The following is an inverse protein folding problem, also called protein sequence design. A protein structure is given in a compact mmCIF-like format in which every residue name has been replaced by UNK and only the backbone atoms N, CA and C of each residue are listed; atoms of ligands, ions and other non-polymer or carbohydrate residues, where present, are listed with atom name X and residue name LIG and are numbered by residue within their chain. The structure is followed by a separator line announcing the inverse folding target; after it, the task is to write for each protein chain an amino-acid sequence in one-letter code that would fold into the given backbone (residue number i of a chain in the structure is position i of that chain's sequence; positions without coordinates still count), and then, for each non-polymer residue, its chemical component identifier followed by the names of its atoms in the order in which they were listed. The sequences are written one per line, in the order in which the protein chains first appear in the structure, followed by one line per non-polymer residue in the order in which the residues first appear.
data_IF_854018599788
#
_entry.id   IF_854018599788
#
_cell.length_a   1.000
_cell.length_b   1.000
_cell.length_c   1.000
_cell.angle_alpha   90.00
_cell.angle_beta   90.00
_cell.angle_gamma   90.00
#
_symmetry.space_group_name_H-M   'P 1'
#
loop_
_entity.id
_entity.type
_entity.pdbx_description
1 polymer ?
#
# COMPACT_ATOMS: atom_id res chain seq x y z
N UNK A 1 34.93 -52.59 37.66
CA UNK A 1 35.14 -51.60 38.08
C UNK A 1 35.42 -50.88 36.67
N UNK A 2 34.05 -50.03 35.80
CA UNK A 2 34.17 -49.42 35.41
C UNK A 2 33.04 -48.05 35.29
N UNK A 3 34.46 -46.80 35.47
CA UNK A 3 33.88 -45.61 35.55
C UNK A 3 33.32 -44.96 34.28
N UNK A 4 31.73 -44.75 34.25
CA UNK A 4 30.74 -44.01 33.43
C UNK A 4 31.26 -42.49 33.53
N UNK A 5 31.86 -41.87 32.52
CA UNK A 5 31.99 -40.53 31.94
C UNK A 5 30.97 -40.45 31.47
N UNK A 6 30.36 -38.92 32.13
CA UNK A 6 29.20 -38.33 32.06
C UNK A 6 29.71 -37.22 31.05
N UNK A 7 28.82 -37.01 29.86
CA UNK A 7 29.45 -35.95 28.62
C UNK A 7 28.28 -35.16 29.20
N UNK A 8 29.03 -33.71 29.39
CA UNK A 8 28.21 -32.16 29.58
C UNK A 8 27.45 -31.63 28.44
N UNK A 9 26.64 -32.07 28.02
CA UNK A 9 25.70 -31.32 26.64
C UNK A 9 25.97 -29.76 27.41
N UNK A 10 26.46 -29.16 26.16
CA UNK A 10 26.23 -27.45 26.16
C UNK A 10 25.25 -26.85 25.75
N UNK A 11 24.19 -26.58 26.86
CA UNK A 11 23.28 -25.63 26.43
C UNK A 11 23.39 -24.55 25.42
N UNK A 12 23.05 -24.79 24.50
CA UNK A 12 23.08 -23.47 23.46
C UNK A 12 21.81 -22.52 24.44
N UNK A 13 22.87 -21.59 24.83
CA UNK A 13 21.99 -20.04 24.95
C UNK A 13 21.81 -19.24 23.87
N UNK A 14 20.47 -19.58 23.37
CA UNK A 14 19.55 -18.63 22.78
C UNK A 14 18.30 -18.84 23.44
N UNK A 15 18.18 -17.71 24.03
CA UNK A 15 16.53 -17.51 24.32
C UNK A 15 15.91 -17.34 23.54
N UNK A 16 15.49 -18.81 22.75
CA UNK A 16 13.88 -18.40 22.20
C UNK A 16 12.58 -17.85 23.34
N UNK A 17 12.32 -16.45 23.01
CA UNK A 17 11.22 -16.11 23.43
C UNK A 17 10.09 -16.28 22.46
N UNK A 18 9.49 -17.60 23.41
CA UNK A 18 8.51 -17.40 22.50
C UNK A 18 7.11 -16.51 22.32
N UNK A 19 6.89 -16.65 21.27
CA UNK A 19 5.77 -15.80 20.87
C UNK A 19 4.37 -15.62 21.67
N UNK A 20 4.17 -16.53 22.14
CA UNK A 20 3.11 -16.70 23.45
C UNK A 20 3.10 -16.11 24.63
N UNK A 21 4.65 -15.50 25.10
CA UNK A 21 4.74 -15.02 25.92
C UNK A 21 3.92 -13.49 25.91
N UNK A 22 3.60 -12.87 24.91
CA UNK A 22 3.19 -11.67 24.58
C UNK A 22 1.51 -11.28 24.56
N UNK A 23 0.99 -12.60 24.58
CA UNK A 23 -0.77 -12.64 24.53
C UNK A 23 -0.87 -13.10 26.13
N UNK A 24 -0.80 -13.08 27.39
CA UNK A 24 -0.97 -13.21 28.64
C UNK A 24 -1.09 -11.89 28.55
N UNK A 25 -1.06 -10.80 28.51
CA UNK A 25 -1.09 -9.48 29.70
C UNK A 25 -2.83 -9.27 29.43
N UNK A 26 -3.17 -9.46 30.58
CA UNK A 26 -4.82 -9.04 30.96
C UNK A 26 -5.33 -7.57 30.27
N UNK A 27 -5.96 -7.00 30.21
CA UNK A 27 -6.01 -5.64 30.12
C UNK A 27 -6.52 -4.69 31.58
N UNK A 28 -5.57 -5.02 32.48
CA UNK A 28 -4.91 -4.53 33.92
C UNK A 28 -4.23 -3.72 33.51
N UNK A 29 -2.96 -3.76 32.84
CA UNK A 29 -1.07 -3.32 33.16
C UNK A 29 -1.48 -1.69 32.62
N UNK A 30 -2.29 -1.54 31.77
CA UNK A 30 -2.30 -0.03 30.83
C UNK A 30 -2.20 0.96 32.54
N UNK A 31 -2.35 1.03 33.41
CA UNK A 31 -2.80 2.12 34.23
C UNK A 31 -1.13 2.11 35.00
N UNK A 32 -0.11 1.31 34.68
CA UNK A 32 1.18 1.59 35.23
C UNK A 32 2.40 2.43 34.60
N UNK A 33 2.11 2.71 33.73
CA UNK A 33 3.27 3.34 33.36
C UNK A 33 3.07 5.19 33.17
N UNK A 34 2.10 5.92 33.93
CA UNK A 34 1.23 7.38 33.95
C UNK A 34 2.13 7.84 35.31
N UNK A 35 2.73 6.85 35.96
CA UNK A 35 3.39 7.66 37.55
C UNK A 35 4.62 7.90 37.73
N UNK A 36 5.44 7.64 36.86
CA UNK A 36 6.89 8.28 36.95
C UNK A 36 7.83 9.27 36.35
N UNK A 37 7.41 10.40 36.64
CA UNK A 37 8.25 11.54 36.07
C UNK A 37 7.90 13.17 35.83
N UNK A 38 7.07 13.62 37.15
CA UNK A 38 7.29 15.28 37.50
C UNK A 38 7.15 15.50 38.51
N UNK A 39 8.47 15.81 39.26
CA UNK A 39 8.90 16.81 40.17
C UNK A 39 8.76 17.84 39.98
N UNK A 40 8.40 18.79 40.07
CA UNK A 40 8.24 20.05 39.52
C UNK A 40 9.31 20.83 40.88
N UNK A 41 9.72 21.58 40.88
CA UNK A 41 10.50 22.98 41.44
C UNK A 41 9.66 24.12 40.83
N UNK A 42 9.49 25.08 42.35
CA UNK A 42 8.13 25.98 42.32
C UNK A 42 9.28 26.87 42.25
N UNK A 43 9.11 28.18 40.90
CA UNK A 43 9.53 28.99 41.04
C UNK A 43 8.98 30.11 40.62
N UNK A 44 7.96 31.02 41.39
CA UNK A 44 6.96 32.00 41.02
C UNK A 44 7.70 33.47 41.01
N UNK A 45 7.62 33.85 40.01
CA UNK A 45 7.49 35.31 39.41
C UNK A 45 6.05 36.02 39.22
N UNK A 46 5.24 36.48 39.68
CA UNK A 46 4.36 37.29 39.27
C UNK A 46 4.81 38.66 38.50
N UNK A 47 4.29 39.05 37.24
CA UNK A 47 3.47 40.52 37.18
C UNK A 47 2.64 40.15 36.13
N UNK A 48 2.06 41.74 36.46
CA UNK A 48 0.70 42.20 36.69
C UNK A 48 -0.16 42.68 35.34
N UNK A 49 -1.59 42.82 35.25
CA UNK A 49 -2.41 42.92 34.29
C UNK A 49 -2.03 44.95 33.88
N UNK A 50 -2.26 44.76 32.79
CA UNK A 50 -2.88 46.12 32.29
C UNK A 50 -3.63 46.09 31.13
N UNK A 51 -4.92 46.11 30.93
CA UNK A 51 -6.06 46.82 30.17
C UNK A 51 -5.29 48.17 29.78
N UNK A 52 -5.76 48.11 28.17
CA UNK A 52 -6.57 49.23 27.13
C UNK A 52 -6.35 49.40 26.24
N UNK A 53 -7.40 49.39 25.19
CA UNK A 53 -7.90 49.95 24.63
C UNK A 53 -8.12 49.97 23.21
N UNK A 54 -9.19 49.68 22.15
CA UNK A 54 -9.66 49.39 20.87
C UNK A 54 -9.84 50.87 20.57
N UNK A 55 -9.20 51.56 19.72
CA UNK A 55 -10.56 51.87 18.54
C UNK A 55 -10.15 51.00 17.07
N UNK A 56 -11.63 50.71 16.89
CA UNK A 56 -12.19 50.43 15.51
C UNK A 56 -11.57 51.52 14.33
N UNK A 57 -10.89 51.11 13.21
CA UNK A 57 -11.39 52.07 12.28
C UNK A 57 -11.64 51.06 10.69
N UNK A 58 -12.91 50.85 10.15
CA UNK A 58 -12.99 50.49 9.20
C UNK A 58 -12.59 51.39 7.30
N UNK A 59 -12.10 50.88 6.83
CA UNK A 59 -12.11 51.51 5.03
C UNK A 59 -12.78 50.22 4.27
N UNK A 60 -14.18 50.09 3.70
CA UNK A 60 -14.55 50.03 2.95
C UNK A 60 -14.23 50.64 1.47
N UNK A 61 -13.64 50.22 0.27
CA UNK A 61 -13.96 50.69 -0.70
C UNK A 61 -14.34 49.59 -2.42
N UNK A 62 -15.04 49.02 -2.42
CA UNK A 62 -15.37 49.44 -3.77
C UNK A 62 -15.25 48.18 -4.94
N UNK A 63 -16.06 47.58 -5.33
CA UNK A 63 -16.76 46.77 -6.66
C UNK A 63 -17.07 48.61 -7.17
N UNK A 64 -16.47 47.94 -8.82
CA UNK A 64 -17.09 48.59 -9.97
C UNK A 64 -17.21 47.30 -10.65
N UNK A 65 -18.35 46.79 -11.53
CA UNK A 65 -19.57 46.77 -12.68
C UNK A 65 -19.11 47.69 -13.50
N UNK A 66 -18.89 47.32 -14.74
CA UNK A 66 -19.41 48.12 -15.76
C UNK A 66 -20.17 47.08 -17.07
N UNK A 67 -21.48 47.01 -17.07
CA UNK A 67 -22.33 46.66 -18.18
C UNK A 67 -21.80 47.23 -19.38
N UNK A 68 -22.68 46.98 -20.45
CA UNK A 68 -23.16 47.06 -21.82
C UNK A 68 -23.52 48.25 -22.22
N UNK A 69 -23.65 49.15 -23.33
CA UNK A 69 -24.97 49.69 -24.00
C UNK A 69 -24.26 49.79 -25.13
N UNK A 70 -24.84 49.06 -26.26
CA UNK A 70 -26.23 49.01 -27.34
C UNK A 70 -26.06 50.27 -28.32
N UNK A 71 -25.82 49.61 -28.87
CA UNK A 71 -26.69 50.24 -30.28
C UNK A 71 -27.25 51.49 -30.46
N UNK A 72 -27.31 52.35 -31.73
CA UNK A 72 -28.44 52.90 -32.63
C UNK A 72 -27.53 53.23 -33.74
N UNK A 73 -29.06 53.17 -34.86
CA UNK A 73 -28.38 53.56 -36.27
C UNK A 73 -28.92 54.88 -36.36
N UNK A 74 -27.81 55.65 -38.04
CA UNK A 74 -28.96 56.13 -38.42
C UNK A 74 -28.50 56.67 -39.83
N UNK A 75 -28.60 56.57 -41.09
CA UNK A 75 -28.80 56.90 -42.88
C UNK A 75 -28.13 58.47 -42.38
N UNK A 76 -27.63 58.81 -43.53
CA UNK A 76 -28.06 59.71 -44.18
C UNK A 76 -27.47 60.69 -45.27
N UNK A 77 -27.39 60.16 -46.89
CA UNK A 77 -27.27 61.16 -47.99
C UNK A 77 -26.01 61.79 -48.19
N UNK A 78 -25.84 60.56 -49.88
CA UNK A 78 -24.77 61.39 -51.08
C UNK A 78 -25.17 62.85 -51.04
N UNK A 79 -24.67 63.83 -52.22
CA UNK A 79 -24.47 63.27 -53.25
C UNK A 79 -23.09 64.53 -54.14
N UNK A 80 -22.71 63.60 -54.78
CA UNK A 80 -21.61 63.81 -56.04
C UNK A 80 -20.67 64.63 -55.98
N UNK A 81 -19.81 64.66 -56.61
CA UNK A 81 -18.83 65.38 -57.27
C UNK A 81 -17.93 65.13 -58.31
N UNK A 82 -17.24 64.57 -59.33
CA UNK A 82 -16.87 64.52 -60.74
C UNK A 82 -14.95 65.04 -59.92
N UNK A 83 -14.59 63.93 -60.76
CA UNK A 83 -13.13 64.10 -60.80
C UNK A 83 -12.27 63.19 -61.12
N UNK A 84 -11.54 62.89 -62.86
CA UNK A 84 -10.48 62.40 -62.91
C UNK A 84 -9.14 61.43 -62.43
N UNK A 85 -9.32 59.90 -63.27
CA UNK A 85 -8.40 59.56 -62.94
C UNK A 85 -6.65 60.11 -62.64
N UNK A 86 -5.88 59.04 -61.89
CA UNK A 86 -4.24 59.02 -62.28
C UNK A 86 -4.54 57.56 -61.94
N UNK A 87 -4.11 56.86 -62.47
CA UNK A 87 -3.68 55.18 -62.64
C UNK A 87 -1.39 55.57 -62.14
N UNK A 88 -1.84 55.00 -61.23
CA UNK A 88 -0.37 54.55 -60.66
C UNK A 88 -0.17 53.32 -60.14
N UNK A 89 0.02 52.48 -60.78
CA UNK A 89 0.64 50.93 -60.44
C UNK A 89 1.56 50.42 -59.57
N UNK A 90 1.25 50.74 -58.48
CA UNK A 90 2.11 49.99 -57.61
C UNK A 90 1.68 48.48 -57.35
N UNK A 91 2.83 47.54 -58.56
CA UNK A 91 2.61 46.56 -58.19
C UNK A 91 3.33 45.90 -56.61
N UNK A 92 2.25 45.68 -55.43
CA UNK A 92 2.77 44.79 -54.28
C UNK A 92 3.51 43.67 -54.94
N UNK A 93 4.66 43.45 -54.12
CA UNK A 93 5.32 42.14 -54.31
C UNK A 93 4.87 41.32 -53.45
N UNK A 94 3.90 40.32 -53.62
CA UNK A 94 3.66 38.93 -52.76
C UNK A 94 4.86 38.54 -51.88
N UNK A 95 5.65 38.42 -50.76
CA UNK A 95 6.46 38.21 -50.42
C UNK A 95 5.63 37.13 -49.75
N UNK A 96 6.00 36.14 -50.20
CA UNK A 96 5.52 34.77 -49.52
C UNK A 96 5.57 35.09 -48.03
N UNK A 97 5.10 35.08 -47.15
CA UNK A 97 4.78 34.67 -45.86
C UNK A 97 5.25 33.39 -45.10
N UNK A 98 6.69 33.44 -45.10
CA UNK A 98 7.49 31.76 -44.36
C UNK A 98 6.87 31.63 -43.04
N UNK A 99 5.86 31.04 -43.23
CA UNK A 99 5.65 30.34 -42.39
C UNK A 99 6.52 29.54 -40.86
N UNK A 100 6.58 29.85 -40.02
CA UNK A 100 7.79 29.14 -38.96
C UNK A 100 7.33 27.68 -38.72
N UNK A 101 7.41 26.77 -39.60
CA UNK A 101 7.25 25.90 -39.39
C UNK A 101 7.93 25.03 -37.79
N UNK A 102 7.03 24.49 -36.87
CA UNK A 102 6.66 23.49 -36.10
C UNK A 102 8.70 22.83 -35.27
N UNK A 103 9.56 23.43 -35.33
CA UNK A 103 10.73 23.20 -34.97
C UNK A 103 10.52 23.15 -33.11
N UNK A 104 9.59 23.90 -32.74
CA UNK A 104 9.29 24.02 -30.92
C UNK A 104 8.81 22.61 -30.68
N UNK A 105 7.75 22.17 -31.66
CA UNK A 105 7.26 20.68 -31.26
C UNK A 105 7.90 19.80 -31.50
N UNK A 106 8.70 19.78 -32.43
CA UNK A 106 9.78 18.38 -32.91
C UNK A 106 10.62 18.73 -31.28
N UNK A 107 11.17 20.12 -31.19
CA UNK A 107 12.57 20.02 -30.05
C UNK A 107 11.93 19.32 -28.29
N UNK A 108 10.76 19.79 -28.25
CA UNK A 108 10.03 19.27 -27.00
C UNK A 108 9.93 17.81 -26.97
N UNK A 109 8.96 17.56 -28.56
CA UNK A 109 8.77 15.77 -28.55
C UNK A 109 10.56 15.00 -28.19
N UNK A 110 11.52 15.69 -28.97
CA UNK A 110 12.82 14.89 -28.44
C UNK A 110 12.80 14.97 -26.88
N UNK A 111 13.09 15.84 -26.21
CA UNK A 111 13.25 15.93 -25.11
C UNK A 111 12.49 15.29 -23.94
N UNK A 112 11.06 15.20 -24.62
CA UNK A 112 10.34 14.37 -23.75
C UNK A 112 10.85 12.47 -23.94
N UNK A 113 11.43 12.37 -25.27
CA UNK A 113 11.82 11.24 -25.37
C UNK A 113 13.07 11.17 -24.76
N UNK A 114 14.06 11.92 -24.64
CA UNK A 114 15.09 12.16 -24.11
C UNK A 114 15.19 11.75 -22.56
N UNK A 115 13.82 12.42 -21.85
CA UNK A 115 13.30 12.43 -20.81
C UNK A 115 13.30 11.07 -20.31
N UNK A 116 12.02 10.36 -20.99
CA UNK A 116 11.54 9.40 -21.25
C UNK A 116 12.70 7.92 -21.08
N UNK A 117 13.72 8.22 -22.10
CA UNK A 117 15.02 7.41 -22.38
C UNK A 117 15.83 7.37 -21.29
N UNK A 118 15.72 8.31 -20.95
CA UNK A 118 16.75 8.89 -19.40
C UNK A 118 16.36 7.97 -17.84
N UNK A 119 14.83 8.23 -17.84
CA UNK A 119 14.06 7.59 -16.59
C UNK A 119 14.27 5.82 -17.05
N UNK A 120 13.77 5.83 -18.15
CA UNK A 120 14.26 4.41 -18.91
C UNK A 120 15.30 3.67 -18.05
N UNK A 121 16.65 4.14 -18.58
CA UNK A 121 17.90 4.15 -17.87
C UNK A 121 18.52 3.89 -16.68
N UNK A 122 18.00 5.19 -16.09
CA UNK A 122 18.04 4.86 -14.34
C UNK A 122 17.15 3.75 -13.79
N UNK A 123 16.62 3.42 -14.33
CA UNK A 123 15.19 2.19 -13.65
C UNK A 123 15.80 0.97 -14.01
N UNK A 124 16.83 1.15 -15.57
CA UNK A 124 17.03 -0.14 -15.95
C UNK A 124 18.91 -0.51 -14.86
N UNK A 125 18.75 0.73 -14.60
CA UNK A 125 20.68 0.87 -13.61
C UNK A 125 20.66 0.60 -12.53
N UNK A 126 19.35 1.00 -11.80
CA UNK A 126 18.68 0.46 -10.25
C UNK A 126 17.86 -1.17 -10.33
N UNK A 127 18.21 -1.96 -11.35
CA UNK A 127 16.74 -2.92 -11.11
C UNK A 127 18.32 -3.71 -10.34
N UNK A 128 19.65 -4.00 -11.20
CA UNK A 128 20.55 -4.86 -9.69
C UNK A 128 20.15 -4.75 -8.70
N UNK A 129 19.74 -3.57 -7.78
CA UNK A 129 19.42 -3.15 -6.50
C UNK A 129 18.44 -4.48 -5.90
N UNK A 130 17.24 -4.76 -6.54
CA UNK A 130 16.43 -5.85 -6.37
C UNK A 130 17.01 -6.62 -5.87
N UNK A 131 16.38 -7.46 -4.61
CA UNK A 131 16.68 -8.96 -4.17
C UNK A 131 15.70 -9.57 -5.64
N UNK A 132 16.14 -9.68 -6.38
CA UNK A 132 15.44 -10.78 -7.40
C UNK A 132 15.45 -12.30 -6.95
N UNK A 133 14.41 -13.11 -6.55
CA UNK A 133 14.39 -14.34 -6.14
C UNK A 133 13.85 -15.24 -7.24
N UNK A 134 14.38 -15.81 -8.05
CA UNK A 134 13.86 -16.97 -9.10
C UNK A 134 13.33 -18.14 -7.95
N UNK A 135 11.90 -18.19 -8.36
CA UNK A 135 10.93 -19.31 -8.16
C UNK A 135 10.79 -20.46 -8.65
N UNK A 136 11.30 -21.29 -7.64
CA UNK A 136 11.05 -22.94 -8.85
C UNK A 136 10.11 -23.53 -9.46
N UNK A 137 9.31 -24.20 -8.94
CA UNK A 137 7.77 -24.29 -9.63
C UNK A 137 6.76 -23.76 -9.07
N UNK A 138 5.86 -23.24 -9.95
CA UNK A 138 4.59 -22.67 -9.44
C UNK A 138 3.14 -23.38 -9.97
N UNK A 139 3.14 -24.35 -8.52
CA UNK A 139 1.73 -25.26 -8.90
C UNK A 139 0.68 -24.48 -8.97
N UNK A 140 -0.29 -24.54 -9.79
CA UNK A 140 -1.97 -24.42 -9.82
C UNK A 140 -2.67 -25.89 -10.25
N UNK A 141 -3.88 -26.07 -9.70
CA UNK A 141 -4.96 -27.08 -9.65
C UNK A 141 -4.73 -27.11 -11.11
N UNK A 142 -5.59 -28.27 -11.12
CA UNK A 142 -5.83 -28.87 -12.39
C UNK A 142 -7.37 -28.57 -13.11
N UNK A 143 -7.79 -27.89 -14.31
CA UNK A 143 -8.40 -27.88 -14.72
C UNK A 143 -9.04 -26.02 -14.34
N UNK A 144 -7.56 -25.48 -13.60
CA UNK A 144 -8.53 -23.88 -13.12
C UNK A 144 -8.81 -23.26 -14.19
N UNK A 145 -9.77 -22.29 -14.64
CA UNK A 145 -9.84 -21.47 -15.39
C UNK A 145 -9.32 -20.73 -15.10
N UNK A 146 -8.14 -19.93 -16.32
CA UNK A 146 -7.50 -18.76 -16.02
C UNK A 146 -8.54 -17.74 -16.71
N UNK A 147 -8.21 -16.22 -15.96
CA UNK A 147 -8.67 -14.77 -16.18
C UNK A 147 -7.61 -14.32 -16.99
N UNK A 148 -7.55 -14.46 -18.04
CA UNK A 148 -6.42 -14.31 -19.06
C UNK A 148 -6.62 -12.18 -19.42
N UNK A 149 -7.30 -11.83 -18.81
CA UNK A 149 -7.66 -10.60 -18.48
C UNK A 149 -6.95 -9.43 -17.21
N UNK A 150 -6.61 -10.61 -16.41
CA UNK A 150 -6.11 -9.54 -15.05
C UNK A 150 -4.83 -10.22 -14.90
N UNK A 151 -3.57 -9.54 -14.10
CA UNK A 151 -2.51 -9.99 -13.59
C UNK A 151 -2.80 -10.04 -12.21
N UNK A 152 -2.48 -11.14 -11.71
CA UNK A 152 -2.44 -11.43 -10.38
C UNK A 152 -1.04 -12.06 -9.61
N UNK A 153 -0.77 -11.09 -9.04
CA UNK A 153 0.26 -10.83 -7.78
C UNK A 153 0.20 -11.21 -6.25
N UNK A 154 0.91 -11.36 -5.35
CA UNK A 154 1.10 -11.18 -3.70
C UNK A 154 2.00 -10.44 -3.40
N UNK A 155 1.53 -9.05 -2.48
CA UNK A 155 2.35 -8.79 -1.53
C UNK A 155 2.61 -8.94 -0.55
N UNK A 156 3.58 -9.44 0.42
CA UNK A 156 4.06 -10.11 1.56
C UNK A 156 4.52 -8.64 2.25
N UNK A 157 4.07 -8.58 3.30
CA UNK A 157 4.58 -7.63 4.43
C UNK A 157 5.22 -8.62 5.82
N UNK A 158 6.41 -8.60 5.61
CA UNK A 158 6.90 -9.22 6.40
C UNK A 158 7.76 -9.23 7.57
N UNK A 159 8.18 -9.81 9.15
CA UNK A 159 8.54 -9.52 9.98
C UNK A 159 9.82 -10.05 9.87
N UNK A 160 10.79 -9.32 9.62
CA UNK A 160 12.24 -9.27 9.24
C UNK A 160 13.26 -8.37 9.77
N UNK A 161 13.43 -8.96 11.03
CA UNK A 161 14.69 -8.25 12.36
C UNK A 161 15.83 -8.00 11.62
N UNK A 162 16.54 -9.33 10.23
CA UNK A 162 18.03 -9.36 10.07
C UNK A 162 17.84 -8.98 9.07
N UNK A 163 16.31 -8.38 7.97
CA UNK A 163 16.73 -8.06 7.12
C UNK A 163 16.50 -9.09 5.24
N UNK A 164 16.30 -10.07 6.18
CA UNK A 164 15.73 -11.34 5.14
C UNK A 164 14.51 -11.59 4.86
N UNK A 165 14.17 -11.59 3.25
CA UNK A 165 12.85 -11.20 3.25
C UNK A 165 12.20 -12.19 2.46
N UNK A 166 13.13 -13.68 2.68
CA UNK A 166 12.40 -14.71 1.80
C UNK A 166 12.62 -16.19 2.24
N UNK A 167 12.85 -16.14 3.62
CA UNK A 167 13.14 -16.93 4.60
C UNK A 167 13.44 -16.82 5.87
N UNK A 168 12.88 -17.82 7.16
CA UNK A 168 12.48 -17.71 8.27
C UNK A 168 12.19 -16.26 8.86
N UNK A 169 11.19 -15.84 7.84
CA UNK A 169 9.70 -14.65 8.65
C UNK A 169 8.75 -15.08 8.53
N UNK A 170 7.88 -14.66 9.55
CA UNK A 170 6.21 -14.78 9.00
C UNK A 170 5.68 -13.60 8.10
N UNK A 171 5.05 -14.22 7.43
CA UNK A 171 3.93 -13.21 6.63
C UNK A 171 3.04 -12.30 7.31
N UNK A 172 3.15 -11.45 8.25
CA UNK A 172 2.22 -11.31 8.60
C UNK A 172 1.11 -9.84 7.97
N UNK A 173 1.28 -9.68 6.62
CA UNK A 173 0.42 -9.26 6.24
C UNK A 173 0.37 -10.45 4.46
N UNK A 174 -0.57 -10.98 3.92
CA UNK A 174 -0.55 -10.95 2.88
C UNK A 174 -1.92 -10.66 1.86
N UNK A 175 -1.31 -9.94 1.03
CA UNK A 175 -2.16 -9.02 0.29
C UNK A 175 -1.99 -9.70 -1.35
N UNK A 176 -3.29 -10.34 -1.99
CA UNK A 176 -3.73 -10.55 -3.34
C UNK A 176 -4.01 -9.38 -4.35
N UNK A 177 -3.49 -8.60 -5.01
CA UNK A 177 -3.64 -7.64 -5.75
C UNK A 177 -4.17 -8.00 -7.13
N UNK A 178 -5.33 -8.06 -7.56
CA UNK A 178 -5.65 -8.73 -8.77
C UNK A 178 -5.87 -7.40 -9.73
N UNK A 179 -5.24 -7.46 -11.21
CA UNK A 179 -4.98 -6.07 -11.66
C UNK A 179 -5.87 -6.56 -13.31
N UNK A 180 -7.27 -5.82 -13.42
CA UNK A 180 -7.59 -6.11 -14.37
C UNK A 180 -6.78 -5.23 -15.82
N UNK A 181 -6.40 -5.91 -16.37
CA UNK A 181 -5.44 -4.81 -17.50
C UNK A 181 -6.36 -4.12 -18.76
N UNK A 182 -7.50 -4.59 -18.58
CA UNK A 182 -8.52 -3.42 -19.69
C UNK A 182 -9.07 -2.18 -18.79
N UNK A 183 -9.58 -2.89 -17.74
CA UNK A 183 -10.23 -1.23 -16.70
C UNK A 183 -8.78 -0.44 -15.87
N UNK A 184 -7.71 -1.11 -16.17
CA UNK A 184 -6.96 -1.05 -14.72
C UNK A 184 -7.77 -0.67 -13.49
N UNK A 185 -8.23 -1.29 -13.07
CA UNK A 185 -8.79 -1.41 -11.51
C UNK A 185 -7.94 -2.47 -11.17
N UNK A 186 -7.23 -2.19 -9.40
CA UNK A 186 -6.55 -3.06 -8.83
C UNK A 186 -7.98 -3.86 -7.39
N UNK A 187 -8.13 -4.92 -7.35
CA UNK A 187 -8.45 -5.25 -6.42
C UNK A 187 -7.76 -5.93 -5.44
N UNK A 188 -8.15 -5.48 -4.25
CA UNK A 188 -7.33 -6.08 -3.06
C UNK A 188 -7.98 -6.85 -2.08
N UNK A 189 -7.08 -8.10 -1.82
CA UNK A 189 -8.10 -9.11 -1.12
C UNK A 189 -7.07 -9.54 0.00
N UNK A 190 -7.48 -9.11 1.20
CA UNK A 190 -6.12 -9.67 2.65
C UNK A 190 -6.70 -10.70 2.56
N UNK A 191 -5.48 -11.86 2.54
CA UNK A 191 -5.72 -13.41 3.54
C UNK A 191 -5.37 -13.02 4.60
N UNK A 192 -6.40 -13.14 6.23
CA UNK A 192 -6.25 -13.43 7.43
C UNK A 192 -4.77 -14.40 7.26
N UNK A 193 -3.58 -13.79 8.36
CA UNK A 193 -2.74 -14.44 8.27
C UNK A 193 -2.83 -16.25 9.33
N UNK A 194 -3.82 -16.14 10.23
CA UNK A 194 -3.97 -17.08 11.24
C UNK A 194 -5.16 -18.10 10.11
N UNK A 195 -5.48 -17.54 8.93
CA UNK A 195 -6.65 -18.62 8.17
C UNK A 195 -5.79 -20.26 7.94
N UNK A 196 -6.57 -21.14 8.58
CA UNK A 196 -6.29 -22.32 8.25
C UNK A 196 -6.66 -23.23 7.38
N UNK A 197 -5.24 -23.50 6.73
CA UNK A 197 -4.86 -23.61 5.03
C UNK A 197 -4.35 -25.34 5.15
N UNK A 198 -4.28 -25.93 4.06
CA UNK A 198 -3.32 -26.63 3.53
C UNK A 198 -1.99 -25.85 3.16
N UNK A 199 -0.91 -26.32 3.92
CA UNK A 199 0.60 -25.97 3.33
C UNK A 199 1.04 -26.64 1.88
N UNK A 200 0.43 -27.14 1.31
CA UNK A 200 0.69 -27.95 -0.33
C UNK A 200 1.13 -29.46 0.44
N UNK A 201 1.20 -29.48 1.73
CA UNK A 201 2.17 -30.81 2.37
C UNK A 201 1.11 -31.56 2.64
N UNK A 202 -0.20 -31.10 2.68
CA UNK A 202 -1.37 -32.30 3.73
C UNK A 202 -0.92 -31.81 4.78
N UNK A 203 -0.26 -31.35 5.37
CA UNK A 203 -0.26 -30.41 7.04
C UNK A 203 -1.20 -29.08 6.55
N UNK A 204 -1.90 -28.72 7.57
CA UNK A 204 -2.87 -27.96 7.65
C UNK A 204 -2.24 -26.67 8.73
N UNK A 205 -2.38 -26.02 8.60
CA UNK A 205 -1.23 -24.63 9.74
C UNK A 205 -2.09 -22.87 8.85
N UNK A 206 -1.24 -22.35 10.15
CA UNK A 206 -1.94 -20.96 10.06
C UNK A 206 -0.92 -20.27 8.33
N UNK A 207 -1.68 -19.50 7.25
CA UNK A 207 -0.89 -19.19 6.37
C UNK A 207 0.00 -18.72 6.15
N UNK A 208 -0.10 -17.74 6.98
CA UNK A 208 1.40 -17.22 7.88
C UNK A 208 2.80 -18.22 7.73
N UNK A 209 2.83 -19.41 8.27
CA UNK A 209 3.26 -20.24 8.59
C UNK A 209 4.08 -20.41 7.27
N UNK A 210 3.27 -20.32 6.05
CA UNK A 210 3.76 -21.45 4.98
C UNK A 210 4.98 -20.73 4.08
N UNK A 211 4.63 -18.60 4.68
CA UNK A 211 5.90 -18.88 3.89
C UNK A 211 7.50 -18.45 4.86
N UNK A 212 7.07 -19.05 6.13
CA UNK A 212 8.02 -19.03 7.25
C UNK A 212 9.05 -20.42 6.71
N UNK A 213 8.10 -21.51 6.50
CA UNK A 213 8.94 -22.62 6.30
C UNK A 213 9.32 -23.00 4.69
N UNK A 214 8.51 -22.15 3.91
CA UNK A 214 9.33 -22.60 2.40
C UNK A 214 9.08 -21.06 1.47
N UNK A 215 9.49 -20.04 2.11
CA UNK A 215 9.47 -18.83 1.22
C UNK A 215 8.49 -18.42 0.86
N UNK A 216 8.34 -17.37 -0.45
CA UNK A 216 7.11 -16.83 -1.24
C UNK A 216 6.54 -17.94 -2.06
N UNK A 217 7.51 -19.27 -2.44
CA UNK A 217 7.27 -19.93 -3.64
C UNK A 217 6.35 -20.75 -2.93
N UNK A 218 6.60 -21.50 -1.71
CA UNK A 218 5.75 -22.32 -0.86
C UNK A 218 4.27 -21.56 -0.59
N UNK A 219 4.61 -20.48 -0.14
CA UNK A 219 3.29 -19.49 -0.49
C UNK A 219 2.49 -19.49 -1.10
N UNK A 220 3.00 -19.00 -2.12
CA UNK A 220 2.20 -18.76 -3.43
C UNK A 220 1.34 -19.94 -3.78
N UNK A 221 2.05 -21.01 -3.68
CA UNK A 221 1.51 -22.47 -3.76
C UNK A 221 0.66 -22.64 -3.48
N UNK A 222 0.77 -22.67 -1.80
CA UNK A 222 -0.44 -22.56 -0.82
C UNK A 222 -1.57 -21.83 -1.31
N UNK A 223 -1.42 -20.46 -1.49
CA UNK A 223 -2.69 -19.81 -1.96
C UNK A 223 -3.15 -20.04 -3.28
N UNK A 224 -2.53 -20.69 -4.30
CA UNK A 224 -2.73 -21.09 -5.56
C UNK A 224 -3.69 -22.54 -5.24
N UNK A 225 -3.01 -23.57 -4.09
CA UNK A 225 -4.29 -24.94 -4.24
C UNK A 225 -5.15 -24.51 -3.25
N UNK A 226 -5.47 -23.73 -2.74
CA UNK A 226 -6.68 -23.68 -1.60
C UNK A 226 -7.31 -22.39 -2.20
N UNK A 227 -7.31 -21.42 -3.25
CA UNK A 227 -8.08 -20.39 -3.37
C UNK A 227 -8.15 -20.57 -4.87
N UNK A 228 -7.82 -21.67 -5.52
CA UNK A 228 -8.24 -22.01 -7.41
C UNK A 228 -7.62 -20.73 -8.05
N UNK A 229 -6.18 -20.31 -7.72
CA UNK A 229 -5.38 -18.87 -8.07
C UNK A 229 -4.39 -19.43 -9.17
N UNK A 230 -3.78 -18.41 -10.03
CA UNK A 230 -2.64 -18.70 -10.63
C UNK A 230 -1.97 -17.24 -10.84
N UNK A 231 -1.51 -17.39 -9.52
CA UNK A 231 -0.77 -16.23 -9.07
C UNK A 231 0.82 -16.57 -9.21
N UNK A 232 1.93 -15.74 -9.66
CA UNK A 232 3.18 -16.46 -9.99
C UNK A 232 4.35 -15.00 -9.58
N UNK A 233 3.78 -14.21 -9.42
CA UNK A 233 4.58 -12.82 -8.53
C UNK A 233 4.29 -12.79 -7.05
N UNK A 234 5.14 -12.26 -6.79
CA UNK A 234 5.14 -11.59 -5.55
C UNK A 234 6.17 -10.38 -5.41
N UNK A 235 5.97 -9.59 -4.58
CA UNK A 235 6.60 -8.89 -3.79
C UNK A 235 6.40 -8.92 -2.03
N UNK A 236 7.84 -8.65 -1.97
CA UNK A 236 7.77 -8.79 0.21
C UNK A 236 8.64 -7.23 0.26
N UNK A 237 7.78 -7.35 1.48
CA UNK A 237 8.62 -6.00 2.51
C UNK A 237 8.86 -5.69 3.73
N UNK A 238 9.76 -5.21 3.85
CA UNK A 238 9.54 -5.12 6.01
C UNK A 238 9.30 -3.74 5.98
N UNK A 239 9.23 -3.74 7.53
CA UNK A 239 8.74 -2.69 8.07
C UNK A 239 9.77 -1.40 8.09
N UNK A 240 11.11 -0.93 7.65
CA UNK A 240 12.14 -0.58 7.57
C UNK A 240 11.13 0.31 6.07
N UNK A 241 11.34 -0.71 5.22
CA UNK A 241 10.65 0.04 3.43
C UNK A 241 9.67 0.93 3.74
N UNK A 242 8.43 0.36 4.92
CA UNK A 242 7.11 0.81 4.90
C UNK A 242 7.37 2.15 5.50
N UNK A 243 8.11 2.40 6.64
CA UNK A 243 8.17 3.44 7.13
C UNK A 243 9.02 4.83 6.55
N UNK A 244 9.99 3.80 5.11
CA UNK A 244 11.05 5.00 4.88
C UNK A 244 10.01 5.18 3.07
N UNK A 245 9.12 4.68 2.89
CA UNK A 245 8.26 5.29 1.92
C UNK A 245 6.92 6.56 2.59
N UNK A 246 6.27 5.96 3.52
CA UNK A 246 5.91 7.16 4.20
C UNK A 246 6.48 8.57 4.52
N UNK A 247 7.68 8.12 5.01
CA UNK A 247 8.58 9.58 5.40
C UNK A 247 9.37 10.53 3.64
N UNK A 248 9.13 9.22 2.91
CA UNK A 248 9.91 10.06 1.52
C UNK A 248 8.36 10.71 1.03
N UNK A 249 7.06 10.48 1.22
CA UNK A 249 6.13 11.42 0.82
C UNK A 249 5.20 12.43 1.74
N UNK A 250 6.33 12.34 2.71
CA UNK A 250 5.86 13.51 3.84
C UNK A 250 4.53 13.12 4.71
N UNK A 251 4.50 11.78 4.94
CA UNK A 251 3.76 11.27 5.89
C UNK A 251 2.30 10.85 5.36
N UNK A 252 1.44 11.09 6.31
CA UNK A 252 -0.25 10.17 5.59
C UNK A 252 -0.94 10.87 6.45
N UNK A 253 -2.11 11.35 6.13
CA UNK A 253 -3.07 11.66 6.78
C UNK A 253 -4.61 10.87 6.63
N UNK A 254 -4.88 10.54 8.12
CA UNK A 254 -6.23 10.04 8.34
C UNK A 254 -7.21 10.04 9.68
N UNK A 255 -7.96 9.54 9.63
CA UNK A 255 -8.77 9.67 10.94
C UNK A 255 -8.74 8.57 11.67
N UNK A 256 -8.02 9.06 12.94
CA UNK A 256 -8.39 7.91 14.49
C UNK A 256 -8.73 8.15 15.42
N UNK A 257 -9.21 6.77 15.64
CA UNK A 257 -9.63 7.16 17.50
C UNK A 257 -8.68 7.46 18.70
N UNK A 258 -9.08 7.46 19.45
CA UNK A 258 -8.46 7.82 20.75
C UNK A 258 -7.50 6.44 21.24
N UNK A 259 -8.73 5.68 20.90
CA UNK A 259 -7.84 4.32 21.02
C UNK A 259 -6.95 3.67 20.47
N UNK A 260 -6.82 4.00 19.20
CA UNK A 260 -6.15 3.80 18.29
C UNK A 260 -4.98 4.85 18.12
N UNK A 261 -5.11 6.70 18.64
CA UNK A 261 -4.33 6.87 19.26
C UNK A 261 -3.00 5.96 20.55
N UNK A 262 -3.60 5.76 21.29
CA UNK A 262 -2.82 5.42 22.64
C UNK A 262 -2.10 3.59 22.01
N UNK A 263 -2.41 3.17 20.95
CA UNK A 263 -1.88 1.57 20.58
C UNK A 263 -1.05 2.38 20.06
N UNK A 264 -1.23 3.37 18.87
CA UNK A 264 0.13 3.97 18.08
C UNK A 264 1.39 4.07 18.92
N UNK A 265 1.35 4.76 19.94
CA UNK A 265 2.05 5.27 20.47
C UNK A 265 2.74 4.07 21.81
N UNK A 266 1.89 3.26 21.71
CA UNK A 266 2.20 1.67 22.37
C UNK A 266 3.44 1.41 21.73
N UNK A 267 3.10 1.11 20.06
CA UNK A 267 3.15 0.36 18.89
C UNK A 267 4.72 0.97 18.56
N UNK A 268 4.61 2.51 18.79
CA UNK A 268 5.94 3.08 18.28
C UNK A 268 7.45 2.70 18.94
N UNK A 269 7.10 3.32 20.33
CA UNK A 269 7.73 2.35 21.43
C UNK A 269 8.67 0.80 20.80
N UNK A 270 7.89 -0.13 20.50
CA UNK A 270 8.73 -1.19 19.66
C UNK A 270 9.03 -1.20 18.24
N UNK A 271 8.30 -0.56 17.63
CA UNK A 271 8.79 -0.05 16.17
C UNK A 271 10.20 0.75 16.01
N UNK A 272 10.48 1.57 16.87
CA UNK A 272 11.76 2.91 17.15
C UNK A 272 12.77 1.13 17.86
N UNK A 273 12.49 0.46 18.56
CA UNK A 273 13.63 -0.62 18.83
C UNK A 273 13.79 -1.88 17.40
N UNK A 274 13.00 -1.60 16.93
CA UNK A 274 12.94 -2.94 15.37
C UNK A 274 13.78 -2.45 14.40
N UNK A 275 13.38 -0.74 14.48
CA UNK A 275 13.71 -0.01 12.90
C UNK A 275 14.65 0.95 13.10
N UNK A 276 14.88 1.21 14.37
CA UNK A 276 15.99 2.36 15.10
C UNK A 276 15.44 3.77 14.48
N UNK A 277 14.13 4.14 14.34
CA UNK A 277 13.61 5.32 13.59
C UNK A 277 13.23 5.78 14.98
N UNK A 278 13.60 7.12 15.43
CA UNK A 278 12.25 7.98 16.23
C UNK A 278 11.32 8.37 16.22
N UNK A 279 10.60 8.09 17.38
CA UNK A 279 8.83 8.86 16.98
C UNK A 279 8.91 9.75 18.06
N UNK A 280 7.66 10.44 17.91
CA UNK A 280 7.10 11.60 18.35
C UNK A 280 5.62 11.27 18.60
N UNK A 281 5.70 11.04 20.22
CA UNK A 281 3.87 10.47 20.18
C UNK A 281 3.05 11.47 20.30
N UNK A 282 1.93 10.93 19.39
CA UNK A 282 0.84 11.89 19.60
C UNK A 282 0.12 12.31 20.30
N UNK A 283 -0.53 13.38 20.45
CA UNK A 283 -1.27 14.44 21.40
C UNK A 283 -2.89 14.22 21.48
N UNK A 284 -3.38 13.80 20.09
CA UNK A 284 -4.70 14.00 19.53
C UNK A 284 -5.15 13.23 19.06
N UNK A 285 -6.78 12.40 18.63
CA UNK A 285 -6.96 11.71 17.48
C UNK A 285 -7.70 12.91 16.89
N UNK A 286 -9.05 12.22 16.17
CA UNK A 286 -9.29 12.67 14.92
C UNK A 286 -8.92 12.82 13.75
N UNK A 287 -8.44 13.84 12.78
CA UNK A 287 -8.05 13.93 11.57
C UNK A 287 -6.44 14.16 11.86
N UNK A 288 -5.42 13.41 11.67
CA UNK A 288 -3.68 13.43 12.42
C UNK A 288 -3.30 13.19 10.85
N UNK A 289 -1.89 13.33 11.10
CA UNK A 289 -0.81 13.34 10.75
C UNK A 289 0.11 12.43 10.91
N UNK A 290 0.38 11.08 10.18
CA UNK A 290 1.47 10.09 10.86
C UNK A 290 2.54 10.13 10.14
N UNK A 291 3.73 10.51 10.86
CA UNK A 291 4.79 9.80 9.55
C UNK A 291 5.16 8.29 9.57
N UNK A 292 6.44 7.63 9.15
CA UNK A 292 6.08 6.48 8.74
C UNK A 292 6.23 5.21 9.87
N UNK A 293 6.70 5.40 11.21
CA UNK A 293 6.61 5.23 12.53
C UNK A 293 5.44 4.90 13.23
N UNK A 294 4.51 5.92 12.69
CA UNK A 294 3.23 6.05 13.44
C UNK A 294 2.42 5.30 12.61
N UNK A 295 2.68 5.39 10.97
CA UNK A 295 1.96 4.74 10.33
C UNK A 295 1.86 3.13 10.31
N UNK A 296 3.09 2.75 10.61
CA UNK A 296 3.83 1.39 10.86
C UNK A 296 2.90 0.58 12.03
N UNK A 297 3.14 1.85 13.15
CA UNK A 297 2.05 1.38 14.04
C UNK A 297 0.96 1.20 14.11
N UNK A 298 0.01 2.03 13.54
CA UNK A 298 -1.24 1.82 12.55
C UNK A 298 -1.51 0.69 12.32
N UNK A 299 -0.65 -0.05 11.02
CA UNK A 299 -1.13 -1.17 10.60
C UNK A 299 -0.64 -2.17 11.50
N UNK A 300 -0.04 -2.49 12.79
CA UNK A 300 0.46 -3.61 13.75
C UNK A 300 -1.09 -3.43 14.98
N UNK A 301 -1.50 -2.68 14.94
CA UNK A 301 -2.80 -2.73 15.73
C UNK A 301 -3.40 -3.75 15.51
N UNK A 302 -3.84 -4.47 16.71
CA UNK A 302 -4.80 -5.89 16.53
C UNK A 302 -6.11 -5.53 18.25
N UNK A 303 -5.56 -5.21 19.13
CA UNK A 303 -6.29 -5.18 20.09
C UNK A 303 -7.49 -4.01 20.42
N UNK A 304 -8.46 -3.90 19.01
CA UNK A 304 -9.07 -3.12 19.06
C UNK A 304 -10.56 -4.02 18.73
N UNK A 305 -11.68 -3.34 18.54
CA UNK A 305 -13.17 -3.98 17.91
C UNK A 305 -12.74 -4.80 16.85
N UNK A 306 -13.08 -6.10 16.69
CA UNK A 306 -12.40 -6.41 15.23
C UNK A 306 -11.44 -6.71 14.90
N UNK A 307 -10.35 -7.23 15.59
CA UNK A 307 -9.07 -7.81 16.16
C UNK A 307 -8.11 -8.00 14.69
N UNK A 308 -7.83 -9.23 14.27
CA UNK A 308 -6.57 -9.43 13.22
C UNK A 308 -7.59 -8.66 11.68
N UNK A 309 -8.74 -9.06 11.84
CA UNK A 309 -9.37 -8.43 10.52
C UNK A 309 -9.39 -6.79 10.18
N UNK A 310 -9.53 -6.17 11.32
CA UNK A 310 -9.17 -4.42 11.66
C UNK A 310 -7.55 -3.75 11.12
N UNK A 311 -7.11 -4.72 11.68
CA UNK A 311 -5.42 -4.87 11.24
C UNK A 311 -5.76 -4.82 9.41
N UNK A 312 -5.87 -5.91 8.88
CA UNK A 312 -5.83 -6.18 7.95
C UNK A 312 -6.25 -5.09 6.71
N UNK A 313 -7.63 -4.50 7.43
CA UNK A 313 -8.09 -2.82 6.96
C UNK A 313 -7.66 -1.77 7.20
N UNK A 314 -6.60 -1.77 8.43
CA UNK A 314 -5.41 -0.52 8.30
C UNK A 314 -4.60 -0.38 7.33
N UNK A 315 -4.10 -1.81 7.22
CA UNK A 315 -3.38 -2.28 6.33
C UNK A 315 -3.26 -1.95 4.60
N UNK A 316 -4.65 -2.02 4.56
CA UNK A 316 -5.04 -1.58 3.35
C UNK A 316 -5.42 -0.22 2.80
N UNK A 317 -5.61 0.48 3.94
CA UNK A 317 -5.99 1.63 3.96
C UNK A 317 -4.54 2.59 4.00
N UNK A 318 -3.77 2.38 4.82
CA UNK A 318 -1.95 2.77 4.97
C UNK A 318 -1.66 2.53 3.16
N UNK A 319 -1.93 1.49 2.70
CA UNK A 319 -1.51 1.23 1.02
C UNK A 319 -2.30 2.31 0.12
N UNK A 320 -3.44 2.08 0.20
CA UNK A 320 -4.43 2.83 -0.51
C UNK A 320 -3.82 4.47 -0.40
N UNK A 321 -3.69 4.98 0.87
CA UNK A 321 -3.18 6.57 1.11
C UNK A 321 -2.14 6.50 0.68
N UNK A 322 -0.57 5.90 0.93
CA UNK A 322 0.08 6.11 0.31
C UNK A 322 0.72 5.81 -1.11
N UNK A 323 -0.31 5.01 -2.11
CA UNK A 323 -0.93 4.83 -3.35
C UNK A 323 -1.24 6.13 -3.95
N UNK A 324 -2.09 6.71 -3.49
CA UNK A 324 -2.83 8.25 -3.48
C UNK A 324 -1.97 9.37 -3.61
N UNK A 325 -1.21 9.35 -2.30
CA UNK A 325 -0.05 10.76 -2.34
C UNK A 325 1.15 10.64 -3.04
N UNK A 326 1.53 9.51 -3.53
CA UNK A 326 2.17 9.10 -4.62
C UNK A 326 1.96 9.42 -5.83
N UNK A 327 0.52 9.36 -6.18
CA UNK A 327 0.05 9.73 -7.22
C UNK A 327 0.25 10.75 -7.50
N UNK A 328 -0.20 11.67 -6.31
CA UNK A 328 -0.56 12.84 -6.42
C UNK A 328 1.06 13.77 -6.74
N UNK A 329 1.93 13.56 -6.32
CA UNK A 329 3.23 14.23 -6.02
C UNK A 329 4.36 14.10 -7.50
N UNK A 330 3.50 13.22 -8.14
CA UNK A 330 4.06 13.17 -9.65
C UNK A 330 5.18 12.51 -10.03
N UNK A 331 5.66 12.19 -11.07
CA UNK A 331 6.64 11.31 -11.58
C UNK A 331 7.68 11.32 -10.37
N UNK A 332 8.42 12.61 -10.37
CA UNK A 332 9.74 12.64 -9.34
C UNK A 332 9.40 12.03 -7.99
N UNK A 333 8.71 11.95 -7.73
CA UNK A 333 8.25 11.28 -6.35
C UNK A 333 8.24 9.49 -6.11
N UNK A 334 7.55 9.63 -7.37
CA UNK A 334 7.43 8.30 -7.63
C UNK A 334 8.86 7.35 -8.08
N UNK A 335 9.70 7.87 -8.66
CA UNK A 335 10.86 7.65 -9.11
C UNK A 335 12.11 7.40 -7.80
N UNK A 336 11.95 8.19 -7.05
CA UNK A 336 12.33 8.32 -5.50
C UNK A 336 11.99 7.15 -4.69
N UNK A 337 10.58 6.99 -4.58
CA UNK A 337 10.28 5.86 -3.80
C UNK A 337 10.91 5.06 -4.32
N UNK A 338 10.80 4.65 -5.74
CA UNK A 338 11.29 3.44 -6.41
C UNK A 338 12.60 3.38 -6.06
N UNK A 339 13.43 4.08 -6.07
CA UNK A 339 14.99 4.29 -5.96
C UNK A 339 15.16 4.00 -4.63
N UNK A 340 14.62 4.28 -3.44
CA UNK A 340 14.29 3.91 -2.02
C UNK A 340 14.17 2.72 -1.69
N UNK A 341 13.33 1.88 -2.31
CA UNK A 341 12.18 0.90 -1.98
C UNK A 341 13.60 -0.16 -2.64
N UNK A 342 13.83 -0.11 -3.81
CA UNK A 342 14.42 -1.18 -4.53
C UNK A 342 15.57 -2.20 -3.41
N UNK A 343 16.14 -1.79 -2.96
CA UNK A 343 17.29 -2.04 -2.11
C UNK A 343 16.36 -3.54 -0.83
N UNK A 344 15.04 -2.49 -0.32
CA UNK A 344 14.45 -2.99 0.67
C UNK A 344 13.17 -4.17 -0.32
N UNK A 345 12.86 -4.62 -1.28
CA UNK A 345 11.99 -5.38 -1.53
C UNK A 345 12.94 -6.70 -2.03
N UNK A 346 11.99 -7.69 -2.42
CA UNK A 346 12.22 -9.03 -2.62
C UNK A 346 11.08 -9.13 -3.99
N UNK A 347 11.36 -9.97 -4.61
CA UNK A 347 10.72 -9.97 -5.84
C UNK A 347 11.13 -11.15 -7.05
N UNK A 348 10.10 -11.98 -7.35
CA UNK A 348 10.07 -12.57 -8.54
C UNK A 348 9.68 -12.01 -9.74
N UNK A 349 9.36 -10.73 -10.25
CA UNK A 349 9.10 -10.51 -10.93
C UNK A 349 10.58 -9.75 -11.99
N UNK A 350 10.21 -9.83 -13.40
CA UNK A 350 11.44 -9.45 -14.32
C UNK A 350 11.37 -8.02 -14.51
N UNK A 351 12.11 -7.65 -14.63
CA UNK A 351 13.18 -6.37 -14.82
C UNK A 351 11.88 -5.67 -15.97
N UNK A 352 11.40 -6.53 -16.94
CA UNK A 352 10.71 -6.22 -17.74
C UNK A 352 8.92 -5.55 -17.35
N UNK A 353 9.01 -6.84 -16.51
CA UNK A 353 7.25 -6.70 -16.05
C UNK A 353 7.51 -5.27 -14.93
N UNK A 354 8.14 -5.53 -14.00
CA UNK A 354 8.69 -3.92 -12.95
C UNK A 354 8.41 -2.92 -13.58
N UNK A 355 8.73 -2.67 -15.06
CA UNK A 355 9.42 -1.63 -15.59
C UNK A 355 7.67 -1.38 -16.76
N UNK A 356 6.84 -2.87 -16.82
CA UNK A 356 5.60 -2.23 -17.78
C UNK A 356 4.79 -2.07 -16.12
N UNK A 357 4.76 -2.36 -14.83
CA UNK A 357 3.59 -1.90 -14.06
C UNK A 357 4.36 -0.85 -13.41
N UNK A 358 5.53 -0.19 -13.35
CA UNK A 358 6.00 1.08 -13.27
C UNK A 358 5.31 2.28 -13.59
N UNK A 359 5.71 1.78 -15.43
CA UNK A 359 5.29 2.86 -16.87
C UNK A 359 3.13 3.11 -16.23
N UNK A 360 2.91 1.78 -15.99
CA UNK A 360 1.33 1.88 -15.93
C UNK A 360 0.82 2.44 -14.40
N UNK A 361 1.59 3.12 -13.81
CA UNK A 361 1.07 3.19 -12.52
C UNK A 361 0.39 4.11 -11.80
N UNK A 362 0.65 6.01 -12.94
CA UNK A 362 -0.71 6.65 -12.98
C UNK A 362 -1.78 6.09 -13.45
N UNK A 363 -1.85 5.31 -14.16
CA UNK A 363 -3.41 4.78 -14.51
C UNK A 363 -4.11 3.81 -13.73
N UNK A 364 -3.66 3.28 -12.80
CA UNK A 364 -4.07 2.10 -12.20
C UNK A 364 -5.14 2.95 -10.89
N UNK A 365 -6.40 2.50 -10.49
CA UNK A 365 -7.25 2.75 -9.54
C UNK A 365 -7.56 2.03 -8.58
N UNK A 366 -7.10 1.97 -7.09
CA UNK A 366 -7.31 1.13 -6.23
C UNK A 366 -8.81 0.96 -6.51
N UNK A 367 -9.79 -0.05 -6.74
CA UNK A 367 -10.87 -0.85 -6.54
C UNK A 367 -11.35 -0.95 -5.10
N UNK A 368 -12.43 -2.11 -5.30
CA UNK A 368 -13.01 -2.99 -4.11
C UNK A 368 -12.01 -3.32 -3.43
N UNK A 369 -11.82 -3.73 -1.94
CA UNK A 369 -11.26 -4.63 -1.27
C UNK A 369 -12.10 -4.98 0.19
N UNK A 370 -11.21 -6.62 0.42
CA UNK A 370 -11.89 -7.04 1.07
C UNK A 370 -10.72 -8.19 2.20
N UNK A 371 -11.18 -8.73 2.92
CA UNK A 371 -10.65 -9.91 3.70
C UNK A 371 -10.96 -11.18 3.41
N UNK A 372 -10.14 -12.22 3.22
CA UNK A 372 -10.36 -13.86 3.05
C UNK A 372 -9.78 -14.40 4.36
N UNK A 373 -10.74 -15.38 4.31
CA UNK A 373 -12.51 -15.68 4.15
C UNK A 373 -13.15 -14.75 4.59
N UNK A 374 -14.49 -14.91 3.83
CA UNK A 374 -15.48 -14.12 3.46
C UNK A 374 -16.69 -14.14 4.80
N UNK A 375 -16.71 -15.84 5.02
CA UNK A 375 -17.43 -16.53 6.02
C UNK A 375 -16.31 -17.44 6.51
N UNK A 376 -15.91 -17.07 7.87
CA UNK A 376 -15.02 -17.42 8.85
C UNK A 376 -15.68 -17.29 10.05
N UNK A 377 -15.05 -18.60 11.54
CA UNK A 377 -14.92 -18.27 12.45
C UNK A 377 -13.65 -18.79 13.00
N UNK A 378 -12.98 -18.61 14.51
CA UNK A 378 -12.14 -18.52 14.96
C UNK A 378 -12.35 -19.69 16.22
N UNK A 379 -11.24 -21.02 15.52
CA UNK A 379 -11.32 -21.97 16.49
C UNK A 379 -10.00 -22.13 16.89
N UNK A 380 -9.96 -23.07 18.25
CA UNK A 380 -8.68 -23.56 18.32
C UNK A 380 -8.24 -24.92 17.98
N UNK A 381 -7.35 -24.96 17.28
CA UNK A 381 -7.30 -26.56 16.25
C UNK A 381 -5.76 -27.02 16.70
N UNK A 382 -5.08 -28.12 16.17
CA UNK A 382 -3.84 -28.81 16.26
C UNK A 382 -2.50 -27.72 16.24
N UNK A 383 -3.36 -26.58 14.88
CA UNK A 383 -2.63 -25.30 14.76
C UNK A 383 -2.07 -23.97 15.63
N UNK A 384 -3.13 -24.41 16.54
CA UNK A 384 -3.36 -23.17 17.94
C UNK A 384 -4.40 -22.54 17.74
N UNK A 385 -4.60 -21.36 17.80
CA UNK A 385 -5.61 -20.44 17.48
C UNK A 385 -6.28 -20.14 15.81
N UNK A 386 -6.89 -20.26 14.67
CA UNK A 386 -7.21 -20.36 13.76
C UNK A 386 -8.05 -19.47 12.81
N UNK A 387 -8.13 -18.88 11.91
CA UNK A 387 -9.43 -18.16 11.13
C UNK A 387 -9.89 -19.28 10.47
N UNK A 388 -10.98 -20.01 10.49
CA UNK A 388 -11.84 -20.90 9.89
C UNK A 388 -12.23 -20.54 8.77
N UNK A 389 -12.54 -20.92 7.91
CA UNK A 389 -12.88 -21.13 6.32
C UNK A 389 -14.55 -21.42 6.42
N UNK A 390 -15.38 -20.67 6.94
CA UNK A 390 -17.04 -21.93 7.05
C UNK A 390 -17.39 -21.95 5.58
N UNK A 391 -17.24 -23.47 5.26
CA UNK A 391 -16.95 -23.89 3.80
C UNK A 391 -15.89 -23.54 2.93
N UNK A 392 -14.62 -23.74 2.82
CA UNK A 392 -13.46 -23.11 1.95
C UNK A 392 -14.24 -22.53 0.65
N UNK A 393 -14.92 -24.12 0.01
CA UNK A 393 -15.01 -23.76 -1.59
C UNK A 393 -16.68 -22.96 -1.49
N UNK A 394 -17.38 -22.65 -0.65
CA UNK A 394 -17.77 -21.41 -0.76
C UNK A 394 -17.27 -19.88 -1.01
N UNK A 395 -16.14 -19.74 -0.40
CA UNK A 395 -15.55 -18.89 -0.05
C UNK A 395 -14.93 -18.47 -1.38
N UNK A 396 -14.44 -19.54 -1.88
CA UNK A 396 -13.32 -19.69 -3.32
C UNK A 396 -14.71 -19.29 -4.17
N UNK A 397 -15.50 -19.42 -4.34
CA UNK A 397 -16.48 -18.56 -5.19
C UNK A 397 -17.05 -17.46 -4.98
N UNK A 398 -16.88 -17.24 -3.80
CA UNK A 398 -16.92 -15.60 -3.46
C UNK A 398 -15.71 -14.73 -3.98
N UNK A 399 -15.06 -15.35 -3.44
CA UNK A 399 -13.12 -14.69 -4.20
C UNK A 399 -12.99 -14.43 -5.58
N UNK A 400 -13.74 -15.46 -5.84
CA UNK A 400 -13.73 -15.80 -7.82
C UNK A 400 -14.67 -14.07 -8.36
N UNK A 401 -15.85 -14.73 -7.95
CA UNK A 401 -16.98 -13.49 -7.99
C UNK A 401 -16.24 -11.71 -7.81
N UNK A 402 -15.73 -11.70 -6.54
CA UNK A 402 -15.00 -10.84 -6.17
C UNK A 402 -14.13 -10.07 -7.10
N UNK A 403 -12.81 -10.97 -7.06
CA UNK A 403 -11.72 -10.15 -7.98
C UNK A 403 -12.03 -10.30 -9.77
N UNK A 404 -12.64 -11.53 -10.15
CA UNK A 404 -12.78 -11.46 -11.09
C UNK A 404 -13.86 -11.01 -11.91
N UNK A 405 -14.90 -10.93 -11.31
CA UNK A 405 -16.97 -10.69 -11.59
C UNK A 405 -17.42 -12.35 -12.04
N UNK A 406 -17.02 -13.02 -12.02
CA UNK A 406 -17.25 -15.00 -11.72
C UNK A 406 -18.36 -15.41 -11.04
N UNK A 407 -19.12 -14.68 -11.25
CA UNK A 407 -20.39 -14.98 -9.99
C UNK A 407 -20.96 -16.98 -10.21
N UNK A 408 -20.81 -17.24 -11.50
CA UNK A 408 -20.82 -18.46 -11.89
C UNK A 408 -19.51 -19.39 -11.37
N UNK A 409 -18.39 -19.22 -10.70
CA UNK A 409 -17.36 -20.41 -10.40
C UNK A 409 -17.28 -21.45 -10.10
N UNK A 410 -17.14 -22.12 -10.24
CA UNK A 410 -17.01 -23.66 -9.85
C UNK A 410 -15.85 -23.98 -9.33
N UNK A 411 -15.59 -24.52 -8.02
CA UNK A 411 -14.00 -24.83 -7.13
C UNK A 411 -14.10 -26.48 -7.81
N UNK A 412 -12.19 -25.63 -8.15
CA UNK A 412 -11.50 -27.12 -8.75
C UNK A 412 -11.98 -28.60 -7.58
N UNK A 413 -12.25 -29.36 -7.64
CA UNK A 413 -11.93 -30.80 -7.16
C UNK A 413 -10.51 -31.06 -5.94
N UNK A 414 -9.77 -30.28 -6.55
CA UNK A 414 -8.70 -29.80 -5.05
C UNK A 414 -9.24 -29.04 -3.69
N UNK A 415 -10.19 -27.58 -4.53
CA UNK A 415 -10.30 -27.05 -3.68
C UNK A 415 -11.73 -27.90 -2.61
N UNK A 416 -12.40 -28.31 -2.99
CA UNK A 416 -13.70 -28.82 -2.79
C UNK A 416 -12.70 -29.96 -1.54
N UNK A 417 -11.94 -31.13 -2.39
CA UNK A 417 -11.10 -31.92 -1.01
C UNK A 417 -10.73 -30.93 0.53
N UNK A 418 -9.91 -30.18 -0.20
CA UNK A 418 -9.48 -29.27 0.92
C UNK A 418 -10.64 -28.58 1.40
N UNK A 419 -11.53 -28.15 1.54
CA UNK A 419 -12.93 -27.83 1.86
C UNK A 419 -13.40 -29.21 3.03
N UNK A 420 -13.50 -29.92 2.29
CA UNK A 420 -14.20 -31.35 3.07
C UNK A 420 -12.69 -31.64 4.31
N UNK A 421 -11.67 -31.52 4.16
CA UNK A 421 -10.78 -32.31 4.71
C UNK A 421 -10.75 -30.96 5.87
N UNK A 422 -10.73 -29.56 5.76
CA UNK A 422 -10.82 -28.52 6.95
C UNK A 422 -11.95 -29.19 8.10
N UNK A 423 -13.32 -29.26 7.09
CA UNK A 423 -14.47 -29.41 7.58
C UNK A 423 -14.71 -30.64 8.68
N UNK A 424 -13.79 -32.13 8.13
CA UNK A 424 -13.62 -33.08 8.78
C UNK A 424 -12.70 -32.68 9.95
N UNK A 425 -11.47 -32.00 9.92
CA UNK A 425 -10.27 -31.88 11.16
C UNK A 425 -11.19 -30.48 12.15
N UNK A 426 -11.87 -29.90 11.53
CA UNK A 426 -12.14 -28.68 12.65
C UNK A 426 -13.96 -28.80 13.22
N UNK A 427 -14.66 -29.78 12.86
CA UNK A 427 -16.17 -30.21 12.51
C UNK A 427 -16.80 -28.39 12.19
N UNK A 428 -16.86 -27.49 11.54
CA UNK A 428 -17.37 -26.07 10.71
C UNK A 428 -17.07 -26.73 9.72
N UNK A 429 -18.70 -26.16 8.97
CA UNK A 429 -19.01 -26.69 7.99
C UNK A 429 -19.70 -25.55 7.19
#
# INVERSE_FOLDING_TARGET
MARKKRGKDKENEYGYYRQDDYYTARPGNAQYYNQRGYERSSGASRYDARMDGYPDEGRSYRRSERLRMEEHDQEGLSPSGYGRSMEYGRRMSDRPVRKKKHRFGKFILELILVLILAAAVFVFANLGRIRHTKLGEILTNNGLISHSGYTNFVLYGVDSRTGQLTSDCHSDTIMILSLNRRTKQVKIVSVYRDTYLDNTNGEFRKATECYFYGGPERSINMLNKNLDLDIRDYVAVNFNAVVKVIDLLGGIDLEITDEEMNYINGYCVENQQVTGVSYTPLYSSGYVHLDGIQALAYCRIRYTEGWDFKRTERQRTVLTLVYQKAIRQGPAALLSIVNTMLPQIATSMDSVEIIAMATGIGSYKIGEQAGFPFDQTSANVDAGDCVIPVNLANNVTQLHAFLFGDTAYVPSETVQSVSNEISARTGIY
#
